data_IF_721197002688
#
_entry.id   IF_721197002688
#
_cell.length_a   1.000
_cell.length_b   1.000
_cell.length_c   1.000
_cell.angle_alpha   90.00
_cell.angle_beta   90.00
_cell.angle_gamma   90.00
#
_symmetry.space_group_name_H-M   'P 1'
#
loop_
_entity.id
_entity.type
_entity.pdbx_description
1 polymer ?
#
# COMPACT_ATOMS: atom_id res chain seq x y z
N UNK A 1 -7.92 14.52 -22.72
CA UNK A 1 -7.58 14.91 -21.04
C UNK A 1 -8.57 15.20 -20.62
N UNK A 2 -9.57 15.98 -20.78
CA UNK A 2 -10.73 16.70 -19.83
C UNK A 2 -11.54 15.49 -19.39
N UNK A 3 -11.77 14.34 -20.19
CA UNK A 3 -12.49 12.96 -19.66
C UNK A 3 -12.04 12.52 -18.43
N UNK A 4 -10.86 12.03 -18.36
CA UNK A 4 -10.00 11.40 -17.48
C UNK A 4 -10.14 12.26 -16.46
N UNK A 5 -9.95 13.64 -16.26
CA UNK A 5 -9.96 14.56 -15.34
C UNK A 5 -11.31 14.54 -14.51
N UNK A 6 -11.93 14.31 -15.16
CA UNK A 6 -13.76 14.32 -15.10
C UNK A 6 -14.22 12.76 -14.48
N UNK A 7 -13.36 11.59 -14.61
CA UNK A 7 -13.90 11.04 -13.96
C UNK A 7 -13.29 10.40 -12.72
N UNK A 8 -11.62 11.17 -12.93
CA UNK A 8 -10.88 11.60 -11.68
C UNK A 8 -12.02 11.94 -10.37
N UNK A 9 -12.32 13.59 -10.49
CA UNK A 9 -13.07 14.01 -9.69
C UNK A 9 -14.27 13.59 -9.19
N UNK A 10 -15.08 12.85 -10.11
CA UNK A 10 -15.93 12.42 -9.63
C UNK A 10 -15.59 11.05 -8.53
N UNK A 11 -14.92 10.18 -8.97
CA UNK A 11 -14.22 9.07 -7.88
C UNK A 11 -14.00 9.63 -6.82
N UNK A 12 -12.83 11.09 -6.85
CA UNK A 12 -12.65 11.70 -5.65
C UNK A 12 -13.43 11.94 -4.86
N UNK A 13 -14.43 12.62 -5.14
CA UNK A 13 -15.49 13.34 -4.57
C UNK A 13 -16.44 11.82 -3.85
N UNK A 14 -16.20 10.78 -4.17
CA UNK A 14 -16.96 9.57 -3.65
C UNK A 14 -16.24 8.64 -2.27
N UNK A 15 -14.62 9.32 -2.30
CA UNK A 15 -13.98 8.39 -1.60
C UNK A 15 -13.51 9.99 0.02
N UNK A 16 -13.69 11.04 -0.77
CA UNK A 16 -13.63 12.12 0.74
C UNK A 16 -13.94 12.42 1.62
N UNK A 17 -15.64 12.04 1.49
CA UNK A 17 -16.37 11.60 2.72
C UNK A 17 -15.80 10.63 3.65
N UNK A 18 -15.09 9.41 3.21
CA UNK A 18 -15.01 8.66 3.94
C UNK A 18 -13.63 8.38 4.83
N UNK A 19 -13.09 9.12 3.79
CA UNK A 19 -11.71 9.81 4.90
C UNK A 19 -11.77 10.77 6.08
N UNK A 20 -12.90 11.11 5.89
CA UNK A 20 -13.41 12.09 7.34
C UNK A 20 -13.55 11.07 8.30
N UNK A 21 -15.32 10.33 7.89
CA UNK A 21 -16.20 10.07 8.78
C UNK A 21 -16.05 8.73 9.22
N UNK A 22 -15.33 7.68 8.64
CA UNK A 22 -14.68 6.05 9.42
C UNK A 22 -14.35 5.92 7.65
N UNK A 23 -12.55 5.58 8.12
CA UNK A 23 -12.19 4.87 7.17
C UNK A 23 -12.90 3.41 6.97
N UNK A 24 -12.81 2.45 7.38
CA UNK A 24 -13.39 0.94 7.32
C UNK A 24 -13.44 0.75 5.97
N UNK A 25 -14.37 1.57 4.96
CA UNK A 25 -14.63 0.99 3.82
C UNK A 25 -13.67 1.55 2.93
N UNK A 26 -12.79 2.35 3.22
CA UNK A 26 -11.67 2.62 2.65
C UNK A 26 -10.79 2.00 2.68
N UNK A 27 -10.99 1.99 3.68
CA UNK A 27 -9.61 0.74 3.93
C UNK A 27 -10.09 -0.65 3.40
N UNK A 28 -10.62 -1.26 3.83
CA UNK A 28 -11.03 -2.46 2.84
C UNK A 28 -10.96 -2.35 1.13
N UNK A 29 -10.97 -1.22 0.60
CA UNK A 29 -11.03 -0.98 -0.38
C UNK A 29 -10.03 -0.79 -1.03
N UNK A 30 -9.55 -0.49 -0.22
CA UNK A 30 -7.53 -0.16 -0.62
C UNK A 30 -7.00 -1.93 -0.52
N UNK A 31 -7.21 -2.44 0.98
CA UNK A 31 -6.10 -3.56 1.35
C UNK A 31 -6.70 -4.80 0.21
N UNK A 32 -8.27 -4.68 -0.70
CA UNK A 32 -8.08 -5.68 -1.48
C UNK A 32 -7.72 -5.26 -3.32
N UNK A 33 -7.52 -4.56 -3.11
CA UNK A 33 -6.47 -4.04 -4.61
C UNK A 33 -4.85 -3.60 -4.40
N UNK A 34 -4.42 -3.44 -3.55
CA UNK A 34 -2.86 -3.83 -2.99
C UNK A 34 -2.34 -4.50 -4.16
N UNK A 35 -1.74 -3.69 -4.55
CA UNK A 35 -0.58 -4.25 -6.13
C UNK A 35 0.69 -5.17 -5.17
N UNK A 36 0.22 -6.13 -6.29
CA UNK A 36 1.18 -7.52 -5.28
C UNK A 36 1.39 -7.93 -4.15
N UNK A 37 0.14 -7.91 -2.87
CA UNK A 37 -0.11 -8.29 -1.95
C UNK A 37 -0.44 -9.74 -1.93
N UNK A 38 0.29 -10.60 -1.60
CA UNK A 38 0.47 -11.86 -1.43
C UNK A 38 1.56 -12.60 -2.98
N UNK A 39 2.26 -11.80 -3.32
CA UNK A 39 3.06 -11.98 -4.39
C UNK A 39 4.53 -11.84 -3.84
N UNK A 40 5.28 -13.11 -3.34
CA UNK A 40 7.19 -13.35 -3.16
C UNK A 40 7.53 -12.02 -4.20
N UNK A 41 8.86 -11.08 -3.67
CA UNK A 41 9.48 -10.54 -4.80
C UNK A 41 10.66 -9.77 -3.20
N UNK A 42 11.46 -9.48 -4.35
CA UNK A 42 12.76 -8.92 -3.58
C UNK A 42 12.34 -7.30 -3.43
N UNK A 43 12.69 -6.78 -2.21
CA UNK A 43 12.38 -5.27 -1.79
C UNK A 43 14.29 -4.69 -1.40
N UNK A 44 13.99 -3.24 -1.45
CA UNK A 44 15.27 -2.68 -0.83
C UNK A 44 14.71 -2.07 -0.14
N UNK A 45 14.86 -1.70 1.34
CA UNK A 45 14.80 -0.80 2.22
C UNK A 45 16.07 0.10 2.27
N UNK A 46 15.26 1.77 2.19
CA UNK A 46 16.08 2.95 1.51
C UNK A 46 16.43 3.16 3.02
N UNK A 47 16.11 2.81 4.11
CA UNK A 47 16.23 3.52 5.65
C UNK A 47 17.97 2.79 6.05
N UNK A 48 17.63 1.11 5.79
CA UNK A 48 18.35 -0.02 6.32
C UNK A 48 20.09 -0.30 5.59
N UNK A 49 19.48 0.65 4.02
CA UNK A 49 20.41 0.06 3.01
C UNK A 49 20.61 -1.48 2.68
N UNK A 50 19.38 -1.83 2.68
CA UNK A 50 19.16 -3.35 2.50
C UNK A 50 18.04 -3.94 1.68
N UNK A 51 18.86 -5.20 0.75
CA UNK A 51 17.76 -6.06 -0.08
C UNK A 51 17.53 -7.31 0.54
N UNK A 52 16.29 -7.57 0.22
CA UNK A 52 15.53 -8.87 1.52
C UNK A 52 14.36 -9.25 0.45
N UNK A 53 14.01 -10.57 0.75
CA UNK A 53 12.65 -11.08 0.14
C UNK A 53 11.97 -11.22 1.29
N UNK A 54 10.83 -10.93 0.16
CA UNK A 54 9.38 -10.71 1.19
C UNK A 54 8.17 -10.80 0.99
N UNK A 55 6.75 -10.94 1.15
CA UNK A 55 5.57 -10.74 0.92
C UNK A 55 5.00 -9.81 1.56
N UNK A 56 4.13 -8.73 0.48
CA UNK A 56 3.30 -7.69 1.09
C UNK A 56 2.00 -8.64 1.70
N UNK A 57 1.53 -8.39 2.97
CA UNK A 57 0.04 -8.93 3.64
C UNK A 57 -0.80 -8.08 3.64
N UNK A 58 -0.27 -6.91 3.34
CA UNK A 58 -1.57 -5.54 3.34
C UNK A 58 -1.17 -4.49 4.08
N UNK A 59 -1.75 -3.37 4.64
CA UNK A 59 -1.35 -2.41 5.21
C UNK A 59 -2.68 -2.02 6.13
N UNK A 60 -1.52 -1.48 7.38
CA UNK A 60 -1.83 -1.22 9.02
C UNK A 60 -3.36 -0.55 9.00
N UNK A 61 -4.14 0.00 9.75
CA UNK A 61 -5.20 0.87 9.88
C UNK A 61 -4.54 2.29 9.78
N UNK A 62 -3.48 2.79 9.91
CA UNK A 62 -2.43 3.64 9.90
C UNK A 62 -2.17 4.24 8.61
N UNK A 63 -1.60 2.99 7.33
CA UNK A 63 -1.45 3.26 6.51
C UNK A 63 -0.04 2.81 6.19
N UNK A 64 0.76 2.15 7.22
CA UNK A 64 1.87 1.45 6.76
C UNK A 64 1.94 0.17 6.23
N UNK A 65 2.73 0.05 5.11
CA UNK A 65 2.28 -0.91 4.16
C UNK A 65 3.74 -2.27 5.14
N UNK A 66 2.84 -3.45 5.19
CA UNK A 66 3.21 -4.46 6.38
C UNK A 66 4.09 -5.54 4.90
N UNK A 67 5.15 -5.81 5.17
CA UNK A 67 5.56 -6.75 4.25
C UNK A 67 6.54 -8.28 5.72
N UNK A 68 5.84 -9.19 5.27
CA UNK A 68 6.20 -10.74 6.09
C UNK A 68 7.67 -10.30 4.88
N UNK A 69 9.45 -10.53 6.07
CA UNK A 69 10.08 -11.31 5.26
C UNK A 69 10.61 -12.55 5.50
N UNK A 70 11.79 -13.55 4.67
CA UNK A 70 12.07 -14.79 4.84
C UNK A 70 11.99 -15.04 5.88
N UNK A 71 12.31 -14.59 7.07
CA UNK A 71 12.76 -15.22 8.92
C UNK A 71 11.38 -15.21 9.37
N UNK A 72 9.84 -14.48 8.54
CA UNK A 72 8.72 -14.48 9.24
C UNK A 72 8.31 -13.55 10.10
N UNK A 73 9.85 -12.38 10.05
CA UNK A 73 9.30 -11.10 10.37
C UNK A 73 8.18 -10.45 10.49
N UNK A 74 7.67 -9.30 10.63
CA UNK A 74 7.12 -8.32 10.00
C UNK A 74 7.87 -6.61 9.81
N UNK A 75 8.07 -6.14 8.92
CA UNK A 75 8.19 -5.30 8.66
C UNK A 75 7.12 -3.82 8.51
N UNK A 76 7.54 -3.10 8.40
CA UNK A 76 6.47 -2.01 8.43
C UNK A 76 7.29 -0.35 7.75
N UNK A 77 6.38 -0.30 6.94
CA UNK A 77 7.01 1.07 5.74
C UNK A 77 5.97 2.10 5.27
N UNK A 78 6.28 3.48 5.77
CA UNK A 78 5.53 4.23 5.10
C UNK A 78 6.36 4.46 3.44
N UNK A 79 5.36 5.70 2.81
CA UNK A 79 5.50 5.56 1.45
C UNK A 79 7.01 6.04 1.04
N UNK A 80 7.22 5.84 0.07
CA UNK A 80 8.90 5.40 -0.08
C UNK A 80 10.10 5.10 0.55
N UNK A 81 10.03 4.64 1.69
CA UNK A 81 10.60 3.71 2.73
C UNK A 81 11.62 2.50 1.67
N UNK A 82 10.56 1.82 1.13
CA UNK A 82 10.81 0.33 0.53
C UNK A 82 10.29 0.59 -1.20
N UNK A 83 11.51 0.12 -1.55
CA UNK A 83 11.39 -0.27 -3.36
C UNK A 83 11.42 -1.74 -3.60
N UNK A 84 10.02 -2.36 -4.64
CA UNK A 84 10.36 -3.45 -5.43
C UNK A 84 11.97 -3.47 -6.55
N UNK A 85 12.58 -4.51 -6.32
CA UNK A 85 13.51 -4.61 -7.12
C UNK A 85 12.62 -5.58 -8.09
N UNK A 86 13.47 -5.35 -9.83
CA UNK A 86 12.43 -5.57 -11.12
C UNK A 86 13.78 -6.41 -11.49
#
# INVERSE_FOLDING_TARGET
MEECLQRFLVFFEKLLPQVFKDGAGLFEAYSSQLFRKGVPARYYDVLQEEEFDGVIRGVEPDGRLCIIDAAGKCRYYHFKEVSYIL
#
